data_IF_979069717100
#
_entry.id   IF_979069717100
#
_cell.length_a   1.000
_cell.length_b   1.000
_cell.length_c   1.000
_cell.angle_alpha   90.00
_cell.angle_beta   90.00
_cell.angle_gamma   90.00
#
_symmetry.space_group_name_H-M   'P 1'
#
loop_
_entity.id
_entity.type
_entity.pdbx_description
1 polymer ?
#
# COMPACT_ATOMS: atom_id res chain seq x y z
N UNK A 1 14.20 5.03 13.63
CA UNK A 1 13.47 4.69 12.55
C UNK A 1 11.92 4.46 12.36
N UNK A 2 12.29 3.09 13.49
CA UNK A 2 10.18 2.66 13.95
C UNK A 2 10.12 3.76 15.72
N UNK A 3 10.75 4.75 15.84
CA UNK A 3 10.01 5.94 16.53
C UNK A 3 9.84 7.03 15.56
N UNK A 4 10.38 6.74 14.35
CA UNK A 4 10.06 8.23 13.92
C UNK A 4 9.27 8.08 12.73
N UNK A 5 8.91 6.61 12.01
CA UNK A 5 7.70 6.58 11.11
C UNK A 5 6.37 5.98 11.90
N UNK A 6 5.03 6.46 11.65
CA UNK A 6 3.94 5.77 12.05
C UNK A 6 3.57 4.42 11.88
N UNK A 7 3.23 3.94 12.76
CA UNK A 7 2.59 2.22 12.92
C UNK A 7 2.13 1.71 11.96
N UNK A 8 1.27 2.92 10.71
CA UNK A 8 0.63 3.08 10.05
C UNK A 8 1.28 2.65 8.49
N UNK A 9 2.64 2.99 8.78
CA UNK A 9 3.62 2.71 7.62
C UNK A 9 4.40 0.95 7.95
N UNK A 10 4.16 0.61 7.30
CA UNK A 10 4.67 -1.82 7.41
C UNK A 10 5.44 -1.51 6.41
N UNK A 11 6.22 -0.63 5.45
CA UNK A 11 7.08 -0.99 4.62
C UNK A 11 8.40 -0.73 5.60
N UNK A 12 9.19 -1.95 5.24
CA UNK A 12 10.81 -1.51 5.61
C UNK A 12 11.22 -1.29 6.98
N UNK A 13 10.25 -1.56 8.08
CA UNK A 13 10.65 -1.30 9.36
C UNK A 13 10.63 -2.64 9.56
N UNK A 14 11.98 -3.50 10.67
CA UNK A 14 12.08 -4.10 11.48
C UNK A 14 10.68 -4.34 12.51
N UNK A 15 10.14 -5.59 12.63
CA UNK A 15 8.92 -6.19 13.40
C UNK A 15 7.73 -5.49 12.66
N UNK A 16 7.63 -4.50 11.75
CA UNK A 16 6.26 -4.84 10.65
C UNK A 16 6.16 -5.45 9.66
N UNK A 17 5.00 -6.22 9.45
CA UNK A 17 4.43 -7.25 8.37
C UNK A 17 3.97 -6.58 6.97
N UNK A 18 4.41 -6.94 6.05
CA UNK A 18 3.01 -6.83 4.70
C UNK A 18 1.92 -7.16 4.99
N UNK A 19 1.57 -8.11 5.66
CA UNK A 19 0.57 -8.67 6.13
C UNK A 19 -0.54 -7.73 6.95
N UNK A 20 0.32 -7.37 7.94
CA UNK A 20 -0.56 -6.92 9.06
C UNK A 20 -1.34 -5.64 8.70
N UNK A 21 -0.98 -4.88 7.24
CA UNK A 21 -1.64 -3.98 6.70
C UNK A 21 -2.93 -4.31 6.25
N UNK A 22 -2.55 -5.48 5.31
CA UNK A 22 -3.46 -6.71 4.67
C UNK A 22 -4.76 -7.34 5.67
N UNK A 23 -4.23 -7.57 6.67
CA UNK A 23 -5.47 -8.10 8.07
C UNK A 23 -6.19 -6.58 8.00
N UNK A 24 -5.56 -5.72 8.48
CA UNK A 24 -6.07 -4.33 8.89
C UNK A 24 -7.59 -3.74 8.19
N UNK A 25 -6.80 -3.50 6.71
CA UNK A 25 -7.60 -3.21 6.03
C UNK A 25 -9.23 -4.53 5.94
N UNK A 26 -9.14 -5.75 5.93
CA UNK A 26 -9.85 -7.04 6.26
C UNK A 26 -10.94 -6.69 6.69
N UNK A 27 -9.94 -6.25 8.73
CA UNK A 27 -11.05 -6.35 10.03
C UNK A 27 -11.90 -4.69 9.82
N UNK A 28 -11.54 -3.76 9.28
CA UNK A 28 -12.10 -2.43 8.68
C UNK A 28 -13.61 -2.56 7.76
N UNK A 29 -13.34 -3.41 6.87
CA UNK A 29 -14.05 -4.16 6.04
C UNK A 29 -15.12 -5.07 6.78
N UNK A 30 -15.06 -6.09 7.16
CA UNK A 30 -15.99 -6.69 8.14
C UNK A 30 -16.71 -6.52 8.88
N UNK A 31 -15.79 -5.33 9.94
CA UNK A 31 -16.79 -4.57 10.76
C UNK A 31 -17.61 -3.61 10.17
N UNK A 32 -17.36 -2.90 9.20
CA UNK A 32 -18.06 -2.10 8.49
C UNK A 32 -19.63 -3.07 8.26
N UNK A 33 -19.55 -3.93 7.69
CA UNK A 33 -20.45 -4.92 6.92
C UNK A 33 -21.35 -5.22 7.99
N UNK A 34 -20.62 -6.06 9.24
CA UNK A 34 -21.36 -6.63 10.53
C UNK A 34 -21.77 -5.47 11.24
N UNK A 35 -21.69 -4.35 11.21
CA UNK A 35 -22.23 -2.96 11.93
C UNK A 35 -23.24 -2.13 11.04
N UNK A 36 -23.00 -2.75 9.91
CA UNK A 36 -24.14 -2.00 9.07
C UNK A 36 -23.87 -0.07 8.44
N UNK A 37 -22.18 0.24 9.10
CA UNK A 37 -21.66 1.36 9.24
C UNK A 37 -21.19 1.58 7.36
N UNK A 38 -21.63 2.99 7.16
CA UNK A 38 -20.77 3.25 5.59
C UNK A 38 -19.58 3.54 6.24
N UNK A 39 -18.41 2.80 5.06
CA UNK A 39 -17.10 3.35 5.07
C UNK A 39 -16.48 3.30 3.48
N UNK A 40 -15.95 4.48 3.68
CA UNK A 40 -15.32 4.23 1.97
C UNK A 40 -13.63 4.11 2.26
N UNK A 41 -13.18 3.22 0.76
CA UNK A 41 -11.47 3.00 1.15
C UNK A 41 -11.58 3.60 -0.32
N UNK A 42 -10.51 4.18 -0.24
CA UNK A 42 -9.80 5.06 -1.37
C UNK A 42 -7.88 4.28 -1.43
N UNK A 43 -7.59 3.88 -2.36
CA UNK A 43 -6.31 3.41 -3.16
C UNK A 43 -5.78 4.49 -3.50
N UNK A 44 -4.77 4.83 -3.36
CA UNK A 44 -4.15 5.70 -3.61
C UNK A 44 -2.82 4.76 -4.63
N UNK A 45 -2.99 5.80 -6.11
CA UNK A 45 -1.30 5.58 -6.65
C UNK A 45 -0.68 6.50 -6.96
N UNK A 46 0.41 6.65 -7.12
CA UNK A 46 1.57 8.36 -6.94
C UNK A 46 2.05 7.80 -8.68
N UNK A 47 2.35 8.15 -9.48
CA UNK A 47 2.83 8.48 -10.64
C UNK A 47 4.29 8.62 -10.08
N UNK A 48 5.33 7.54 -11.10
CA UNK A 48 6.69 7.24 -10.78
C UNK A 48 7.03 7.97 -8.96
N UNK A 49 6.62 7.32 -8.12
CA UNK A 49 6.82 8.53 -6.90
C UNK A 49 7.87 8.26 -6.40
N UNK A 50 8.75 7.70 -6.97
CA UNK A 50 10.75 8.02 -6.45
C UNK A 50 11.21 9.08 -7.41
N UNK A 51 10.49 8.98 -8.86
CA UNK A 51 11.36 9.95 -9.57
C UNK A 51 10.48 11.37 -9.46
N UNK A 52 9.53 11.83 -8.55
CA UNK A 52 8.86 13.00 -8.84
C UNK A 52 9.51 13.80 -7.14
N UNK A 53 9.91 13.06 -6.12
CA UNK A 53 10.52 13.76 -5.01
C UNK A 53 11.14 14.82 -5.24
N UNK A 54 10.44 15.69 -4.73
CA UNK A 54 11.37 17.04 -3.86
C UNK A 54 12.62 16.85 -3.59
N UNK A 55 13.50 17.36 -3.33
CA UNK A 55 14.70 17.52 -2.62
C UNK A 55 14.42 18.44 -1.45
N UNK A 56 14.07 19.68 -1.45
CA UNK A 56 13.25 20.90 -0.59
C UNK A 56 12.62 20.39 0.14
N UNK A 57 11.45 19.38 0.08
CA UNK A 57 10.58 18.67 1.02
C UNK A 57 11.26 17.25 1.52
N UNK A 58 11.97 16.51 1.14
CA UNK A 58 12.62 15.57 1.66
C UNK A 58 13.80 16.41 2.61
N UNK A 59 14.70 17.43 2.61
CA UNK A 59 15.63 17.96 3.51
C UNK A 59 14.89 18.51 4.59
N UNK A 60 13.25 19.42 4.25
CA UNK A 60 12.60 19.55 5.61
C UNK A 60 12.00 18.58 5.85
N UNK A 61 11.76 17.41 5.96
CA UNK A 61 11.25 16.16 6.56
C UNK A 61 12.67 16.20 7.64
N UNK A 62 13.37 15.53 6.73
CA UNK A 62 14.38 15.28 7.72
C UNK A 62 14.96 16.28 8.85
N UNK A 63 15.05 17.37 8.57
CA UNK A 63 15.20 18.17 9.42
C UNK A 63 13.98 18.31 10.70
N UNK A 64 12.96 18.16 10.00
CA UNK A 64 11.83 17.76 11.04
C UNK A 64 12.01 16.72 12.10
N UNK A 65 12.49 15.51 11.54
CA UNK A 65 12.88 14.44 12.64
C UNK A 65 14.02 14.74 13.30
N UNK A 66 14.55 16.10 13.50
CA UNK A 66 15.51 15.92 13.95
C UNK A 66 16.96 15.41 13.59
N UNK A 67 17.28 15.29 11.95
CA UNK A 67 18.53 14.97 11.67
C UNK A 67 19.19 16.25 11.97
N UNK A 68 20.63 16.00 12.19
CA UNK A 68 21.53 17.06 12.40
C UNK A 68 22.31 17.63 10.65
N UNK A 69 22.48 19.16 11.12
CA UNK A 69 22.99 19.76 9.58
C UNK A 69 24.46 18.91 9.14
N UNK A 70 24.80 18.23 9.98
CA UNK A 70 26.00 16.76 9.38
C UNK A 70 25.50 15.71 8.17
N UNK A 71 24.50 15.29 8.81
CA UNK A 71 23.63 14.08 8.32
C UNK A 71 22.99 14.60 7.16
N UNK A 72 22.22 15.63 7.20
CA UNK A 72 21.87 16.15 6.40
C UNK A 72 22.68 16.81 4.98
N UNK A 73 23.93 17.50 5.25
CA UNK A 73 24.78 17.54 4.28
C UNK A 73 25.45 16.41 3.31
N UNK A 74 25.71 15.20 4.15
CA UNK A 74 25.93 14.03 3.34
C UNK A 74 24.72 13.54 2.79
N UNK A 75 23.51 13.43 2.90
CA UNK A 75 22.19 13.08 2.03
C UNK A 75 22.02 14.11 1.26
N UNK A 76 22.47 15.43 0.94
CA UNK A 76 22.88 16.15 0.25
C UNK A 76 23.70 15.33 -1.04
N UNK A 77 24.69 15.40 -0.64
CA UNK A 77 26.25 15.25 -1.66
C UNK A 77 25.80 13.66 -2.18
N UNK A 78 25.30 12.51 -1.10
CA UNK A 78 24.90 11.20 -1.83
C UNK A 78 23.52 11.70 -3.47
N UNK A 79 22.39 12.48 -2.73
CA UNK A 79 20.90 12.44 -3.30
C UNK A 79 20.59 13.52 -4.47
N UNK A 80 21.38 14.77 -3.76
CA UNK A 80 20.62 16.03 -4.64
C UNK A 80 21.47 16.43 -5.48
N UNK A 81 22.62 16.17 -5.95
CA UNK A 81 23.62 16.26 -6.97
C UNK A 81 23.64 14.98 -8.04
N UNK A 82 22.87 14.68 -8.90
CA UNK A 82 23.42 13.90 -9.13
C UNK A 82 23.19 14.12 -10.92
N UNK A 83 24.29 14.59 -11.93
CA UNK A 83 24.16 14.29 -13.53
C UNK A 83 23.56 12.85 -13.57
N UNK A 84 22.66 12.80 -14.50
CA UNK A 84 23.06 11.33 -15.12
C UNK A 84 23.20 11.25 -16.61
N UNK A 85 24.16 10.27 -17.25
CA UNK A 85 24.14 10.07 -18.34
C UNK A 85 23.46 8.79 -18.49
N UNK A 86 23.30 8.56 -19.39
CA UNK A 86 22.92 7.04 -19.89
C UNK A 86 23.73 6.55 -20.91
N UNK A 87 23.95 5.25 -20.77
CA UNK A 87 24.45 4.61 -21.84
C UNK A 87 24.15 3.80 -22.80
N UNK A 88 24.42 4.32 -24.45
CA UNK A 88 23.65 3.98 -25.78
C UNK A 88 24.41 3.06 -25.87
N UNK A 89 24.88 1.97 -26.42
CA UNK A 89 25.69 1.02 -27.05
C UNK A 89 26.86 1.29 -26.22
N UNK A 90 27.06 1.61 -24.93
CA UNK A 90 28.45 1.73 -23.88
C UNK A 90 29.03 2.77 -24.28
N UNK A 91 28.12 3.18 -25.11
CA UNK A 91 28.54 5.28 -24.88
C UNK A 91 27.44 6.24 -23.91
N UNK A 92 28.39 7.00 -22.80
CA UNK A 92 27.57 8.05 -22.55
C UNK A 92 26.90 8.71 -23.19
N UNK A 93 25.82 9.41 -23.13
CA UNK A 93 25.04 10.58 -23.90
C UNK A 93 25.74 11.91 -22.65
N UNK A 94 25.03 12.77 -23.57
CA UNK A 94 25.20 14.23 -22.64
C UNK A 94 24.13 14.16 -21.25
N UNK A 95 25.06 14.86 -20.37
CA UNK A 95 24.55 14.82 -19.30
C UNK A 95 23.19 15.38 -18.84
N UNK A 96 22.03 14.79 -17.92
CA UNK A 96 20.84 15.16 -17.52
C UNK A 96 20.90 15.38 -16.04
N UNK A 97 20.55 17.07 -15.82
CA UNK A 97 20.71 17.57 -14.69
C UNK A 97 19.38 16.58 -13.93
N UNK A 98 19.78 15.69 -13.04
CA UNK A 98 18.48 15.89 -12.08
C UNK A 98 18.17 16.98 -11.01
N UNK A 99 16.99 17.37 -10.40
CA UNK A 99 16.90 18.37 -9.72
C UNK A 99 15.74 17.72 -8.96
N UNK A 100 15.12 16.70 -8.83
CA UNK A 100 14.85 15.85 -7.94
C UNK A 100 14.33 14.24 -8.21
N UNK A 101 14.13 13.76 -7.59
CA UNK A 101 13.94 12.35 -7.52
C UNK A 101 14.69 11.44 -6.19
N UNK A 102 14.44 9.99 -6.03
CA UNK A 102 15.25 9.33 -5.49
C UNK A 102 15.83 8.00 -6.07
N UNK A 103 16.78 7.72 -6.53
CA UNK A 103 17.56 6.71 -7.48
C UNK A 103 16.82 5.21 -7.01
N UNK A 104 16.26 4.76 -8.15
CA UNK A 104 15.83 3.27 -7.81
C UNK A 104 17.18 2.54 -7.82
N UNK A 105 17.22 1.11 -6.90
CA UNK A 105 18.45 0.29 -6.74
C UNK A 105 19.40 1.05 -5.92
N UNK A 106 19.32 2.39 -5.79
CA UNK A 106 19.83 3.16 -4.06
C UNK A 106 19.56 2.62 -2.65
N UNK A 107 20.12 1.87 -1.69
CA UNK A 107 19.55 1.29 -0.84
C UNK A 107 18.94 2.21 0.17
N UNK A 108 19.78 3.35 0.42
CA UNK A 108 19.08 4.82 1.18
C UNK A 108 17.80 5.18 0.75
N UNK A 109 17.46 5.13 -0.88
CA UNK A 109 16.30 5.63 -1.54
C UNK A 109 15.23 5.33 -0.61
N UNK A 110 14.68 4.61 -0.74
CA UNK A 110 13.06 3.58 0.09
C UNK A 110 13.72 4.56 1.36
N UNK A 111 14.52 3.96 2.15
CA UNK A 111 14.68 4.70 3.73
C UNK A 111 14.05 6.68 3.32
N UNK A 112 14.63 7.18 2.34
CA UNK A 112 14.89 8.77 2.84
C UNK A 112 13.13 8.94 1.91
N UNK A 113 12.77 7.53 1.18
CA UNK A 113 11.34 7.88 0.67
C UNK A 113 9.95 7.62 1.79
N UNK A 114 10.47 6.87 2.62
CA UNK A 114 9.34 6.97 3.63
C UNK A 114 9.57 8.12 4.38
N UNK A 115 10.36 9.03 4.85
CA UNK A 115 10.72 10.14 5.15
C UNK A 115 9.98 11.23 4.36
N UNK A 116 9.61 10.90 3.46
CA UNK A 116 8.51 11.62 2.49
C UNK A 116 7.01 11.75 2.82
N UNK A 117 7.25 10.13 2.43
CA UNK A 117 5.31 9.76 2.61
C UNK A 117 4.72 9.82 4.06
N UNK A 118 5.47 9.68 5.11
CA UNK A 118 5.14 10.04 6.50
C UNK A 118 4.77 11.88 7.00
N UNK A 119 5.52 12.28 5.62
CA UNK A 119 4.20 13.82 5.95
C UNK A 119 3.09 13.73 5.31
N UNK A 120 2.95 12.79 4.47
CA UNK A 120 1.26 12.25 4.30
C UNK A 120 0.75 11.91 5.68
N UNK A 121 1.25 11.20 5.75
CA UNK A 121 0.71 10.60 7.67
C UNK A 121 0.55 11.73 8.17
N UNK A 122 1.39 12.21 8.62
CA UNK A 122 1.41 13.69 9.53
C UNK A 122 -0.16 14.77 9.78
N UNK A 123 -0.06 14.73 7.81
CA UNK A 123 -1.13 16.12 7.38
C UNK A 123 -2.42 15.34 7.46
N UNK A 124 -2.71 14.23 7.49
CA UNK A 124 -3.69 13.56 7.73
C UNK A 124 -4.47 12.98 8.78
N UNK A 125 -3.27 12.92 9.94
CA UNK A 125 -3.49 13.11 11.77
C UNK A 125 -3.67 14.62 11.76
N UNK A 126 -3.36 15.70 11.75
CA UNK A 126 -3.59 16.71 11.72
C UNK A 126 -4.64 16.91 11.51
N UNK A 127 -5.71 16.63 10.34
CA UNK A 127 -6.86 16.69 9.83
C UNK A 127 -8.10 15.66 10.65
N UNK A 128 -7.38 14.87 11.37
CA UNK A 128 -8.15 14.25 12.26
C UNK A 128 -8.32 15.03 13.56
N UNK A 129 -7.32 15.28 14.10
CA UNK A 129 -7.16 15.94 15.15
C UNK A 129 -7.82 17.60 15.19
N UNK A 130 -8.20 18.15 14.01
CA UNK A 130 -8.92 19.08 14.01
C UNK A 130 -10.63 18.83 13.30
N UNK A 131 -10.77 17.63 13.31
CA UNK A 131 -11.76 16.90 12.94
C UNK A 131 -12.60 17.08 11.25
N UNK A 132 -11.70 17.55 10.87
CA UNK A 132 -11.89 17.65 9.21
C UNK A 132 -11.95 16.39 8.73
N UNK A 133 -11.12 15.77 9.38
CA UNK A 133 -11.34 13.51 8.51
C UNK A 133 -11.84 12.85 9.89
N UNK A 134 -12.48 12.16 8.95
CA UNK A 134 -12.83 10.99 10.16
C UNK A 134 -12.90 9.79 9.50
N UNK A 135 -11.71 9.40 9.29
CA UNK A 135 -11.40 7.77 9.36
C UNK A 135 -12.11 6.91 10.60
N UNK A 136 -11.97 5.65 9.64
CA UNK A 136 -13.19 4.34 10.53
C UNK A 136 -13.15 3.80 11.62
N UNK A 137 -13.47 4.18 12.56
CA UNK A 137 -13.43 3.66 14.02
C UNK A 137 -13.90 2.20 14.42
N UNK A 138 -12.69 1.63 14.50
CA UNK A 138 -12.58 -0.15 15.01
C UNK A 138 -12.46 -0.57 16.58
N UNK A 139 -13.54 -1.06 17.03
CA UNK A 139 -13.54 -1.77 18.23
C UNK A 139 -14.56 -0.52 19.23
N UNK A 140 -14.71 -0.70 20.14
CA UNK A 140 -15.25 -0.07 21.37
C UNK A 140 -14.01 1.23 21.86
N UNK A 141 -12.99 0.65 21.65
CA UNK A 141 -11.78 1.67 22.24
C UNK A 141 -11.02 2.38 21.46
N UNK A 142 -12.17 2.42 20.36
CA UNK A 142 -11.49 3.67 18.74
C UNK A 142 -10.83 3.54 18.44
N UNK A 143 -10.08 2.50 17.84
CA UNK A 143 -8.70 2.13 17.43
C UNK A 143 -9.02 2.58 15.95
N UNK A 144 -8.08 3.71 16.00
CA UNK A 144 -8.26 4.48 14.54
C UNK A 144 -7.27 4.12 13.41
N UNK A 145 -7.91 3.72 12.39
CA UNK A 145 -6.56 3.52 11.03
C UNK A 145 -7.38 4.38 9.89
N UNK A 146 -6.79 5.62 9.79
CA UNK A 146 -7.07 6.44 8.92
C UNK A 146 -6.60 6.62 7.24
N UNK A 147 -5.47 5.57 7.69
CA UNK A 147 -4.66 4.79 6.37
C UNK A 147 -3.91 3.73 6.51
N UNK A 148 -3.44 2.98 5.52
CA UNK A 148 -2.18 2.26 5.58
C UNK A 148 -1.66 2.00 4.39
N UNK A 149 -0.29 2.30 4.65
CA UNK A 149 0.79 2.59 3.55
C UNK A 149 1.58 1.72 3.85
N UNK A 150 2.23 1.35 2.34
CA UNK A 150 3.37 0.29 2.01
C UNK A 150 3.97 0.96 1.45
N UNK A 151 5.19 1.88 1.33
CA UNK A 151 5.88 2.49 0.53
C UNK A 151 4.54 3.22 -0.16
N UNK A 152 4.72 3.67 -1.26
CA UNK A 152 4.21 4.15 -2.00
C UNK A 152 2.47 3.47 -2.57
N UNK A 153 2.33 2.72 -1.93
CA UNK A 153 1.02 1.67 -2.48
C UNK A 153 0.38 2.67 -0.48
N UNK A 154 -0.52 3.59 -0.80
CA UNK A 154 -1.38 4.21 0.12
C UNK A 154 -3.00 3.76 -0.02
N UNK A 155 -4.01 3.65 1.17
CA UNK A 155 -5.20 3.14 0.99
C UNK A 155 -5.52 4.24 2.37
N UNK A 156 -6.81 5.09 1.93
CA UNK A 156 -7.37 5.82 3.37
C UNK A 156 -8.58 5.06 3.34
N UNK A 157 -8.86 5.30 4.40
CA UNK A 157 -10.07 4.41 5.30
C UNK A 157 -10.63 5.70 6.29
N UNK A 158 -12.35 5.83 5.87
CA UNK A 158 -12.93 6.45 6.81
C UNK A 158 -14.40 6.80 5.94
N UNK A 159 -15.01 7.52 7.10
CA UNK A 159 -16.49 7.73 6.98
C UNK A 159 -17.27 7.95 5.86
N UNK A 160 -18.58 7.29 5.06
CA UNK A 160 -18.79 7.97 3.69
C UNK A 160 -19.15 9.03 4.04
N UNK A 161 -18.14 10.36 3.59
CA UNK A 161 -19.16 11.73 3.90
C UNK A 161 -18.24 12.22 2.88
N UNK A 162 -19.20 13.16 2.10
CA UNK A 162 -18.40 14.34 1.15
C UNK A 162 -17.53 15.34 1.87
N UNK A 163 -17.70 15.52 2.59
CA UNK A 163 -16.93 16.12 3.54
C UNK A 163 -15.29 15.70 3.65
N UNK A 164 -15.10 14.63 3.79
CA UNK A 164 -14.00 13.65 4.23
C UNK A 164 -13.30 13.36 3.02
N UNK A 165 -14.11 13.52 1.82
CA UNK A 165 -13.63 13.18 0.07
C UNK A 165 -13.08 14.84 -0.01
N UNK A 166 -13.47 16.05 0.45
CA UNK A 166 -13.15 17.23 0.40
C UNK A 166 -11.49 17.45 1.07
N UNK A 167 -11.40 16.88 2.52
CA UNK A 167 -10.35 16.97 2.90
C UNK A 167 -9.41 16.15 2.81
N UNK A 168 -9.53 14.77 2.28
CA UNK A 168 -8.21 14.11 0.82
C UNK A 168 -7.82 14.92 -0.14
N UNK A 169 -8.86 14.94 -0.61
CA UNK A 169 -8.43 15.92 -2.02
C UNK A 169 -7.59 17.36 -1.65
N UNK A 170 -7.94 17.87 -0.52
CA UNK A 170 -6.87 18.80 -0.36
C UNK A 170 -5.70 18.50 0.19
N UNK A 171 -5.34 17.61 1.47
CA UNK A 171 -4.73 16.91 1.79
C UNK A 171 -3.89 16.79 0.99
N UNK A 172 -4.07 15.66 -0.50
CA UNK A 172 -3.30 15.01 -1.42
C UNK A 172 -2.64 15.75 -2.30
N UNK A 173 -3.72 17.08 -2.63
CA UNK A 173 -2.92 18.53 -3.03
C UNK A 173 -2.34 18.87 -2.99
N UNK A 174 -2.15 20.08 -1.58
CA UNK A 174 -1.40 20.17 -0.73
C UNK A 174 0.28 19.39 -0.65
N UNK A 175 0.02 17.62 -0.38
CA UNK A 175 1.14 17.16 -0.26
C UNK A 175 1.76 16.80 -1.91
N UNK A 176 1.31 16.54 -3.19
CA UNK A 176 1.82 16.91 -4.39
C UNK A 176 2.46 18.48 -4.41
N UNK A 177 1.96 19.30 -4.18
CA UNK A 177 2.34 20.57 -4.24
C UNK A 177 3.58 21.00 -3.30
N UNK A 178 3.59 20.46 -2.35
CA UNK A 178 5.20 19.95 -1.55
C UNK A 178 6.00 19.17 -1.61
N UNK A 179 5.69 18.13 -1.72
CA UNK A 179 6.70 16.59 -1.80
C UNK A 179 7.08 16.37 -3.49
N UNK A 180 6.30 17.20 -4.69
CA UNK A 180 6.03 16.33 -5.56
C UNK A 180 5.38 15.43 -5.89
N UNK A 181 5.34 14.11 -5.19
CA UNK A 181 4.40 13.17 -5.34
C UNK A 181 2.74 13.40 -5.71
N UNK A 182 2.87 13.28 -7.68
CA UNK A 182 1.69 13.27 -7.63
C UNK A 182 1.20 12.16 -7.87
N UNK A 183 -0.70 12.04 -7.38
CA UNK A 183 -1.25 11.08 -7.75
C UNK A 183 -2.16 10.77 -9.04
N UNK A 184 -1.64 9.48 -9.45
CA UNK A 184 -2.50 8.95 -10.59
C UNK A 184 -4.12 8.35 -10.15
N UNK A 185 -4.72 9.52 -10.18
CA UNK A 185 -5.93 9.27 -10.23
C UNK A 185 -6.46 8.52 -11.57
N UNK A 186 -6.17 8.16 -12.81
CA UNK A 186 -6.26 7.07 -13.41
C UNK A 186 -5.99 5.75 -12.75
N UNK A 187 -5.19 5.54 -12.03
CA UNK A 187 -4.92 3.99 -11.51
C UNK A 187 -5.27 4.15 -9.75
N UNK A 188 -5.60 5.23 -9.58
CA UNK A 188 -6.25 5.46 -8.34
C UNK A 188 -7.71 4.69 -8.36
N UNK A 189 -8.67 4.54 -7.41
CA UNK A 189 -9.82 3.87 -7.29
C UNK A 189 -10.65 3.86 -5.54
N UNK A 190 -11.86 4.44 -5.64
CA UNK A 190 -12.65 4.62 -4.45
C UNK A 190 -13.54 3.28 -4.56
N UNK A 191 -13.96 2.69 -3.17
CA UNK A 191 -14.44 1.87 -2.99
C UNK A 191 -15.59 1.93 -2.09
N UNK A 192 -16.82 1.61 -1.65
CA UNK A 192 -17.70 1.65 -0.68
C UNK A 192 -17.91 0.44 -0.01
N UNK A 193 -17.80 0.30 1.22
CA UNK A 193 -18.85 -0.95 2.43
C UNK A 193 -20.22 -0.10 2.80
N UNK A 194 -21.03 -0.98 2.47
CA UNK A 194 -22.34 -0.34 2.86
C UNK A 194 -22.43 1.46 2.46
N UNK A 195 -22.15 1.50 1.55
CA UNK A 195 -22.44 3.14 0.80
C UNK A 195 -23.27 3.09 -0.40
N UNK A 196 -24.13 3.84 -0.72
CA UNK A 196 -25.07 4.05 -1.97
C UNK A 196 -24.36 4.51 -3.17
N UNK A 197 -24.67 4.34 -4.40
CA UNK A 197 -24.13 4.40 -5.43
C UNK A 197 -24.04 5.60 -5.80
N UNK A 198 -25.23 6.41 -5.29
CA UNK A 198 -25.24 7.60 -5.59
C UNK A 198 -23.72 8.45 -5.03
N UNK A 199 -23.04 7.76 -3.68
CA UNK A 199 -22.35 8.46 -2.78
C UNK A 199 -20.89 8.58 -3.68
N UNK A 200 -20.67 6.69 -4.36
CA UNK A 200 -19.37 6.27 -5.07
C UNK A 200 -19.22 7.24 -6.31
N UNK A 201 -20.52 7.94 -6.97
CA UNK A 201 -20.45 8.63 -8.26
C UNK A 201 -20.31 10.00 -7.99
N UNK A 202 -20.39 10.23 -6.95
CA UNK A 202 -20.13 12.17 -6.78
C UNK A 202 -18.57 11.32 -5.93
N UNK A 203 -18.14 10.86 -5.25
CA UNK A 203 -16.44 10.24 -5.19
C UNK A 203 -16.11 9.98 -6.13
N UNK A 204 -16.45 9.82 -6.88
CA UNK A 204 -15.81 9.05 -8.47
C UNK A 204 -15.18 10.73 -9.25
N UNK A 205 -16.51 11.36 -9.36
CA UNK A 205 -16.20 12.61 -9.87
C UNK A 205 -15.48 13.67 -9.25
N UNK A 206 -15.80 13.58 -7.96
CA UNK A 206 -14.95 14.50 -7.25
C UNK A 206 -13.31 14.09 -7.30
N UNK A 207 -12.97 12.75 -7.23
CA UNK A 207 -11.52 12.45 -7.01
C UNK A 207 -11.09 12.73 -8.11
N UNK A 208 -11.92 12.46 -9.43
CA UNK A 208 -11.01 11.94 -10.77
C UNK A 208 -10.99 10.67 -10.36
N UNK A 209 -11.05 9.98 -9.64
CA UNK A 209 -10.84 8.72 -9.94
C UNK A 209 -11.38 7.52 -10.07
N UNK A 210 -11.39 5.78 -10.19
CA UNK A 210 -12.34 5.19 -11.01
C UNK A 210 -13.16 4.50 -9.66
N UNK A 211 -14.41 4.08 -9.92
CA UNK A 211 -15.00 3.07 -8.99
C UNK A 211 -14.67 1.42 -9.01
N UNK A 212 -14.17 1.24 -7.69
CA UNK A 212 -13.26 0.29 -7.87
C UNK A 212 -14.28 -1.39 -6.69
N UNK A 213 -14.21 -2.21 -7.10
CA UNK A 213 -15.09 -3.50 -6.23
C UNK A 213 -14.42 -3.81 -4.84
N UNK A 214 -15.15 -4.40 -4.03
CA UNK A 214 -14.64 -5.35 -3.05
C UNK A 214 -15.41 -7.10 -3.70
N UNK A 215 -14.36 -7.66 -3.27
CA UNK A 215 -12.84 -8.00 -2.87
C UNK A 215 -11.82 -7.43 -4.26
N UNK A 216 -10.75 -7.03 -3.77
CA UNK A 216 -9.76 -6.28 -4.40
C UNK A 216 -8.51 -6.62 -3.87
N UNK A 217 -7.36 -6.61 -4.90
CA UNK A 217 -5.97 -6.64 -4.34
C UNK A 217 -4.82 -5.67 -4.03
N UNK A 218 -4.26 -5.88 -3.04
CA UNK A 218 -3.22 -4.80 -1.85
C UNK A 218 -2.36 -5.97 -1.94
N UNK A 219 -1.34 -5.20 -2.36
CA UNK A 219 -0.05 -5.77 -1.99
C UNK A 219 0.10 -7.51 -2.40
N UNK A 220 -0.62 -7.42 -3.67
CA UNK A 220 -0.46 -9.22 -4.35
C UNK A 220 -1.36 -10.17 -3.40
N UNK A 221 -2.07 -9.64 -2.10
CA UNK A 221 -3.33 -10.33 -1.55
C UNK A 221 -4.82 -9.80 -1.65
N UNK A 222 -5.77 -10.93 -1.74
CA UNK A 222 -6.86 -10.62 -1.55
C UNK A 222 -7.86 -9.47 -0.40
N UNK A 223 -8.10 -8.77 -0.90
CA UNK A 223 -8.74 -8.08 0.70
C UNK A 223 -10.29 -7.76 0.09
N UNK A 224 -10.97 -7.84 1.49
CA UNK A 224 -12.99 -8.32 1.83
C UNK A 224 -13.16 -9.69 1.09
N UNK A 225 -12.40 -10.48 0.57
CA UNK A 225 -12.59 -11.52 -0.12
C UNK A 225 -12.92 -12.93 1.18
N UNK A 226 -13.49 -13.89 0.69
CA UNK A 226 -13.91 -15.11 2.10
C UNK A 226 -12.24 -15.60 2.07
N UNK A 227 -11.63 -15.92 3.20
CA UNK A 227 -10.38 -16.41 3.60
C UNK A 227 -10.57 -17.85 3.54
N UNK A 228 -11.48 -18.35 3.53
CA UNK A 228 -12.12 -20.15 3.85
C UNK A 228 -12.41 -20.32 2.42
N UNK A 229 -12.18 -19.73 0.98
CA UNK A 229 -12.59 -20.29 0.02
C UNK A 229 -11.28 -20.58 -0.60
N UNK A 230 -10.73 -21.92 -1.46
CA UNK A 230 -9.68 -22.04 -1.93
C UNK A 230 -9.30 -21.15 -3.15
N UNK A 231 -10.09 -20.66 -3.90
CA UNK A 231 -10.70 -19.75 -4.97
C UNK A 231 -9.61 -18.51 -4.69
N UNK A 232 -10.01 -18.03 -3.90
CA UNK A 232 -9.68 -16.78 -3.19
C UNK A 232 -8.26 -16.71 -3.04
N UNK A 233 -7.29 -18.00 -2.48
CA UNK A 233 -6.02 -18.01 -2.60
C UNK A 233 -5.16 -18.35 -3.94
N UNK A 234 -6.01 -19.00 -4.94
CA UNK A 234 -5.15 -19.36 -6.29
C UNK A 234 -4.30 -18.53 -6.88
N UNK A 235 -4.81 -17.38 -6.87
CA UNK A 235 -4.33 -16.05 -7.51
C UNK A 235 -2.87 -15.62 -6.79
N UNK A 236 -3.02 -15.96 -5.59
CA UNK A 236 -1.66 -15.68 -5.14
C UNK A 236 -0.78 -16.87 -5.22
N UNK A 237 -1.18 -18.31 -5.29
CA UNK A 237 -0.89 -19.30 -5.59
C UNK A 237 0.03 -19.41 -6.50
N UNK A 238 -1.34 -19.01 -7.70
CA UNK A 238 -0.35 -19.24 -9.15
C UNK A 238 1.21 -18.20 -9.34
N UNK A 239 0.56 -16.88 -8.97
CA UNK A 239 2.09 -15.53 -8.62
C UNK A 239 3.44 -16.49 -7.75
N UNK A 240 3.09 -16.87 -7.07
CA UNK A 240 3.89 -17.69 -6.47
C UNK A 240 4.71 -19.23 -6.93
N UNK A 241 4.10 -19.42 -7.44
CA UNK A 241 4.78 -20.55 -8.38
C UNK A 241 5.18 -20.26 -9.78
N UNK A 242 4.91 -19.09 -10.10
CA UNK A 242 5.68 -18.43 -11.31
C UNK A 242 6.91 -17.95 -10.94
N UNK A 243 6.85 -17.34 -9.88
CA UNK A 243 8.23 -16.76 -9.25
C UNK A 243 8.98 -17.67 -9.14
N UNK A 244 8.57 -19.03 -8.34
CA UNK A 244 9.56 -20.26 -7.95
C UNK A 244 9.86 -21.14 -8.79
N UNK A 245 9.08 -20.67 -10.51
CA UNK A 245 9.52 -21.58 -11.55
C UNK A 245 8.92 -23.15 -11.16
N UNK A 246 7.90 -23.20 -10.47
CA UNK A 246 6.91 -24.31 -10.61
C UNK A 246 5.51 -23.86 -10.90
N UNK A 247 5.55 -24.42 -12.11
CA UNK A 247 4.05 -24.66 -12.36
C UNK A 247 2.91 -25.75 -11.92
N UNK A 248 1.71 -24.79 -11.13
CA UNK A 248 1.20 -25.45 -10.47
C UNK A 248 0.42 -26.17 -11.41
N UNK A 249 0.20 -27.75 -11.37
CA UNK A 249 -0.28 -28.78 -12.35
C UNK A 249 -1.66 -28.60 -11.09
N UNK A 250 -2.90 -27.65 -11.81
CA UNK A 250 -4.29 -28.17 -11.11
C UNK A 250 -4.86 -28.73 -12.12
N UNK A 251 -4.95 -30.26 -12.71
CA UNK A 251 -4.94 -31.41 -13.15
C UNK A 251 -6.40 -31.43 -13.97
N UNK A 252 -5.72 -32.22 -14.77
CA UNK A 252 -6.96 -33.08 -15.37
C UNK A 252 -5.98 -34.48 -15.19
N UNK A 253 -5.89 -35.20 -14.18
CA UNK A 253 -5.33 -36.69 -14.41
C UNK A 253 -6.64 -37.54 -15.10
N UNK A 254 -6.87 -37.90 -16.15
CA UNK A 254 -7.68 -38.47 -16.60
C UNK A 254 -7.08 -39.78 -16.96
N UNK A 255 -7.48 -41.15 -16.57
CA UNK A 255 -6.56 -42.32 -15.79
C UNK A 255 -5.57 -42.73 -16.89
N UNK A 256 -4.55 -43.75 -16.52
CA UNK A 256 -3.50 -44.37 -16.83
C UNK A 256 -2.24 -44.85 -17.36
N UNK A 257 -1.78 -45.75 -16.32
CA UNK A 257 -0.62 -46.43 -16.38
C UNK A 257 0.91 -45.75 -15.57
N UNK A 258 1.03 -46.97 -14.83
CA UNK A 258 2.12 -47.54 -13.83
C UNK A 258 3.52 -47.01 -13.79
N UNK A 259 4.70 -46.88 -12.67
CA UNK A 259 5.56 -47.09 -12.69
C UNK A 259 6.58 -45.97 -11.87
N UNK A 260 6.13 -46.09 -10.29
CA UNK A 260 7.26 -44.97 -9.35
C UNK A 260 8.42 -44.93 -9.84
N UNK A 261 9.18 -44.02 -9.32
CA UNK A 261 10.66 -43.64 -8.79
C UNK A 261 11.11 -42.52 -8.83
N UNK A 262 10.79 -41.67 -8.11
CA UNK A 262 11.63 -40.51 -6.90
C UNK A 262 11.12 -39.74 -6.36
N UNK A 263 10.75 -40.27 -4.77
CA UNK A 263 10.18 -39.56 -3.58
C UNK A 263 11.69 -38.42 -3.31
N UNK A 264 11.79 -37.52 -3.15
CA UNK A 264 13.13 -36.68 -2.77
C UNK A 264 12.11 -35.35 -1.61
N UNK A 265 11.77 -35.81 -0.65
CA UNK A 265 12.09 -34.43 0.94
C UNK A 265 11.24 -32.93 0.21
N UNK A 266 10.28 -33.04 1.08
CA UNK A 266 9.96 -32.31 1.32
C UNK A 266 9.50 -33.01 3.39
N UNK A 267 10.01 -31.95 4.30
CA UNK A 267 9.54 -31.77 4.96
C UNK A 267 9.24 -30.83 5.66
N UNK A 268 7.81 -29.80 6.28
CA UNK A 268 7.56 -29.30 7.36
C UNK A 268 6.64 -28.73 7.36
N UNK A 269 5.31 -29.15 8.04
CA UNK A 269 4.02 -29.06 8.35
C UNK A 269 3.62 -27.10 8.23
N UNK A 270 2.82 -27.14 7.69
CA UNK A 270 1.55 -26.19 7.80
C UNK A 270 0.07 -27.08 8.32
N UNK A 271 0.04 -27.94 9.04
CA UNK A 271 -0.87 -28.24 9.51
C UNK A 271 -1.98 -27.63 9.81
N UNK A 272 -3.22 -26.71 8.98
CA UNK A 272 -3.77 -25.90 9.73
C UNK A 272 -4.99 -26.70 9.93
N UNK A 273 -5.28 -27.45 10.78
CA UNK A 273 -6.11 -28.50 11.12
C UNK A 273 -7.48 -27.80 11.92
N UNK A 274 -8.53 -27.53 10.97
CA UNK A 274 -9.70 -27.05 10.95
C UNK A 274 -10.65 -28.60 11.31
N UNK A 275 -10.85 -28.73 12.79
CA UNK A 275 -11.66 -29.75 12.93
C UNK A 275 -13.00 -29.12 12.23
N UNK A 276 -13.16 -29.80 11.12
CA UNK A 276 -14.92 -30.09 10.89
C UNK A 276 -15.49 -31.35 11.23
N UNK A 277 -16.21 -31.13 12.34
CA UNK A 277 -17.30 -32.20 12.87
C UNK A 277 -18.86 -31.07 13.06
N UNK A 278 -19.18 -31.38 11.81
CA UNK A 278 -20.43 -31.27 11.45
C UNK A 278 -21.95 -32.48 11.70
N UNK A 279 -22.97 -32.08 12.59
CA UNK A 279 -24.24 -32.59 12.13
C UNK A 279 -24.59 -33.86 12.31
N UNK A 280 -25.81 -34.09 13.49
CA UNK A 280 -27.29 -35.09 13.33
C UNK A 280 -26.57 -36.30 13.83
N UNK A 281 -26.92 -36.83 14.68
CA UNK A 281 -28.08 -38.11 15.27
C UNK A 281 -28.64 -37.73 16.19
#
# INVERSE_FOLDING_TARGET
MPSLISPNQSALIKGRQLVDGVVAVNEVIDLARKSKRACFIFKVDFEKAYDYVSWSFLDYMMMRFGFGSQWRSWIRVCVFNGNLTVLVNGCPTEEINIQRGLKQGDPLAQFLFLLVVEGLSGAIFRAEELGMFKGFKVGNNGLFVPHLQYADDTIFLGEASVENLWTLKMILRCFELASGLKVNFAKSSVMGVNVSADFLNVAERFLHCSVGSIPFSYLGLPVGANPRKESTWKPFLVSLSRKLGVVPCLGTMSGGGKGYGLLGAWPVALEFQMDEGAVCG
#
